data_IF_917948181592
#
_entry.id   IF_917948181592
#
_cell.length_a   1.000
_cell.length_b   1.000
_cell.length_c   1.000
_cell.angle_alpha   90.00
_cell.angle_beta   90.00
_cell.angle_gamma   90.00
#
_symmetry.space_group_name_H-M   'P 1'
#
loop_
_entity.id
_entity.type
_entity.pdbx_description
1 polymer ?
#
# COMPACT_ATOMS: atom_id res chain seq x y z
N UNK A 1 -3.93 -20.62 19.51
CA UNK A 1 -2.57 -20.35 19.04
C UNK A 1 -1.82 -21.36 20.21
N UNK A 2 -0.26 -21.29 19.91
CA UNK A 2 0.32 -21.93 20.47
C UNK A 2 1.00 -21.59 22.09
N UNK A 3 0.15 -20.73 22.48
CA UNK A 3 0.32 -20.01 23.53
C UNK A 3 1.56 -20.92 24.38
N UNK A 4 2.84 -20.27 24.65
CA UNK A 4 3.83 -21.17 25.42
C UNK A 4 4.21 -23.04 25.33
N UNK A 5 3.76 -23.35 23.92
CA UNK A 5 4.51 -24.48 23.58
C UNK A 5 5.47 -24.65 22.58
N UNK A 6 5.75 -25.41 23.25
CA UNK A 6 7.47 -25.78 21.75
C UNK A 6 7.48 -27.04 21.75
N UNK A 7 5.87 -27.14 20.56
CA UNK A 7 5.89 -28.70 19.77
C UNK A 7 5.19 -28.56 18.59
N UNK A 8 4.44 -29.36 18.03
CA UNK A 8 4.52 -29.36 16.39
C UNK A 8 3.12 -27.93 16.23
N UNK A 9 2.20 -27.45 17.26
CA UNK A 9 1.16 -26.68 16.91
C UNK A 9 2.08 -24.92 17.44
N UNK A 10 3.27 -25.22 17.65
CA UNK A 10 4.00 -24.11 17.37
C UNK A 10 4.91 -23.37 16.19
N UNK A 11 5.91 -24.62 15.91
CA UNK A 11 6.78 -24.92 15.05
C UNK A 11 6.11 -24.34 14.12
N UNK A 12 7.05 -23.66 12.94
CA UNK A 12 6.86 -23.24 11.50
C UNK A 12 7.28 -24.28 10.54
N UNK A 13 6.36 -25.19 9.74
CA UNK A 13 6.32 -25.54 9.08
C UNK A 13 7.08 -25.19 7.77
N UNK A 14 8.81 -25.59 7.84
CA UNK A 14 9.55 -25.08 6.75
C UNK A 14 8.60 -26.01 5.28
N UNK A 15 8.26 -25.41 4.61
CA UNK A 15 8.27 -26.08 3.52
C UNK A 15 9.25 -26.64 2.62
N UNK A 16 8.94 -28.14 2.38
CA UNK A 16 10.38 -28.78 1.87
C UNK A 16 10.47 -28.50 -0.20
N UNK A 17 9.76 -27.05 -0.25
CA UNK A 17 9.70 -26.67 -1.55
C UNK A 17 8.65 -25.21 -1.78
N UNK A 18 7.97 -24.99 -3.01
CA UNK A 18 7.57 -23.48 -3.72
C UNK A 18 6.20 -22.85 -3.07
N UNK A 19 5.50 -23.90 -2.17
CA UNK A 19 4.78 -23.55 -1.37
C UNK A 19 4.66 -22.20 -0.87
N UNK A 20 5.34 -21.35 -0.80
CA UNK A 20 5.27 -20.46 -0.04
C UNK A 20 6.76 -18.89 -0.58
N UNK A 21 6.91 -19.44 -1.65
CA UNK A 21 7.76 -18.20 -2.49
C UNK A 21 6.93 -17.34 -3.02
N UNK A 22 5.86 -17.15 -3.00
CA UNK A 22 5.06 -16.22 -3.24
C UNK A 22 5.25 -15.65 -2.30
N UNK A 23 5.19 -15.56 -1.16
CA UNK A 23 4.90 -14.76 0.89
C UNK A 23 5.77 -14.29 0.60
N UNK A 24 6.84 -15.06 0.28
CA UNK A 24 8.58 -15.13 0.97
C UNK A 24 9.10 -13.67 0.06
N UNK A 25 8.35 -13.60 -1.42
CA UNK A 25 9.13 -12.85 -2.35
C UNK A 25 8.18 -11.37 -2.21
N UNK A 26 7.15 -11.49 -1.81
CA UNK A 26 6.07 -10.22 -1.46
C UNK A 26 6.92 -9.40 -0.31
N UNK A 27 7.20 -10.59 1.34
CA UNK A 27 7.44 -9.53 1.99
C UNK A 27 9.15 -8.75 1.64
N UNK A 28 9.72 -9.73 0.92
CA UNK A 28 10.91 -9.14 0.64
C UNK A 28 10.93 -7.51 -0.58
N UNK A 29 10.21 -7.94 -0.96
CA UNK A 29 9.69 -7.02 -1.77
C UNK A 29 9.21 -5.42 -1.44
N UNK A 30 8.23 -5.63 -0.32
CA UNK A 30 8.01 -4.80 0.70
C UNK A 30 8.94 -4.41 1.75
N UNK A 31 9.69 -5.23 2.13
CA UNK A 31 10.70 -4.97 2.98
C UNK A 31 11.87 -4.01 2.61
N UNK A 32 12.32 -4.21 0.52
CA UNK A 32 13.39 -3.11 0.22
C UNK A 32 12.58 -2.49 -0.05
N UNK A 33 11.34 -2.07 -0.64
CA UNK A 33 10.94 -0.94 -0.89
C UNK A 33 10.77 -0.03 0.47
N UNK A 34 10.43 -0.40 1.37
CA UNK A 34 10.70 0.48 2.82
C UNK A 34 11.77 0.93 3.49
N UNK A 35 13.07 -0.21 2.90
CA UNK A 35 14.44 0.05 3.56
C UNK A 35 14.31 1.63 2.02
N UNK A 36 14.39 1.22 1.26
CA UNK A 36 14.53 2.12 -0.25
C UNK A 36 14.37 3.53 -0.25
N UNK A 37 13.28 3.58 0.62
CA UNK A 37 12.16 4.93 1.07
C UNK A 37 12.55 5.42 2.62
N UNK A 38 12.91 6.98 2.47
CA UNK A 38 12.96 7.39 4.07
C UNK A 38 11.55 8.03 4.29
N UNK A 39 10.75 8.46 3.60
CA UNK A 39 9.37 8.90 3.89
C UNK A 39 8.48 7.07 4.75
N UNK A 40 8.67 6.05 4.27
CA UNK A 40 7.97 5.13 4.70
C UNK A 40 8.33 4.85 6.13
N UNK A 41 9.59 5.41 6.35
CA UNK A 41 10.04 5.39 7.81
C UNK A 41 10.55 6.31 8.72
N UNK A 42 9.64 7.51 8.22
CA UNK A 42 10.10 8.61 8.69
C UNK A 42 10.23 8.56 10.25
N UNK A 43 10.67 8.88 11.06
CA UNK A 43 11.13 8.89 12.81
C UNK A 43 9.72 9.68 13.51
N UNK A 44 9.25 11.04 12.81
CA UNK A 44 8.01 11.77 12.97
C UNK A 44 6.55 11.15 12.94
N UNK A 45 5.91 10.99 13.87
CA UNK A 45 4.14 10.62 13.35
C UNK A 45 3.59 11.79 12.08
N UNK A 46 3.07 10.83 11.08
CA UNK A 46 2.50 11.39 10.27
C UNK A 46 1.10 12.45 10.77
N UNK A 47 1.28 13.41 9.89
CA UNK A 47 -0.01 14.27 10.00
C UNK A 47 0.27 14.90 11.44
N UNK A 48 0.77 14.90 12.68
CA UNK A 48 1.28 15.45 13.53
C UNK A 48 2.24 16.44 13.41
N UNK A 49 3.99 15.78 13.88
CA UNK A 49 4.74 17.15 13.56
C UNK A 49 5.65 16.17 12.52
N UNK A 50 5.43 15.65 11.93
CA UNK A 50 6.29 14.88 10.63
C UNK A 50 5.61 15.32 9.34
N UNK A 51 5.68 14.49 8.31
CA UNK A 51 4.88 14.45 7.06
C UNK A 51 3.65 14.94 6.85
N UNK A 52 2.93 15.22 6.22
CA UNK A 52 1.34 15.03 5.88
C UNK A 52 1.10 13.92 5.31
N UNK A 53 -0.37 13.72 5.97
CA UNK A 53 -1.21 12.09 5.64
C UNK A 53 -2.61 12.84 5.27
N UNK A 54 -3.37 12.34 4.32
CA UNK A 54 -4.40 12.39 3.80
C UNK A 54 -5.18 11.61 3.30
N UNK A 55 -6.22 11.49 4.13
CA UNK A 55 -7.16 10.42 3.69
C UNK A 55 -8.15 10.25 2.27
N UNK A 56 -7.69 9.67 2.11
CA UNK A 56 -9.53 9.91 0.67
C UNK A 56 -10.30 8.61 0.94
N UNK A 57 -11.69 8.98 0.20
CA UNK A 57 -12.66 8.45 0.12
C UNK A 57 -12.41 7.16 -1.56
N UNK A 58 -13.19 6.38 -1.77
CA UNK A 58 -13.00 6.23 -3.51
C UNK A 58 -13.26 7.46 -4.44
N UNK A 59 -14.08 7.93 -3.81
CA UNK A 59 -14.94 9.57 -5.16
C UNK A 59 -13.18 10.56 -4.85
N UNK A 60 -12.68 10.57 -4.00
CA UNK A 60 -11.10 11.41 -4.01
C UNK A 60 -11.67 12.50 -2.97
N UNK A 61 -12.97 12.29 -2.49
CA UNK A 61 -13.31 13.50 -1.26
C UNK A 61 -12.63 13.20 -0.52
N UNK A 62 -11.98 14.36 0.86
CA UNK A 62 -11.48 14.04 2.05
C UNK A 62 -12.53 12.90 2.61
N UNK A 63 -12.04 11.74 3.92
CA UNK A 63 -12.50 11.18 4.75
C UNK A 63 -12.98 11.68 5.88
N UNK A 64 -14.12 11.88 6.51
CA UNK A 64 -14.77 12.46 7.32
C UNK A 64 -15.35 11.33 8.26
N UNK A 65 -15.30 11.41 9.96
CA UNK A 65 -15.34 11.05 10.67
C UNK A 65 -16.44 10.15 10.41
N UNK A 66 -17.76 10.28 10.02
CA UNK A 66 -18.88 9.51 9.89
C UNK A 66 -18.65 8.49 8.50
N UNK A 67 -17.47 8.38 7.89
CA UNK A 67 -16.84 7.95 6.81
C UNK A 67 -16.36 6.45 7.34
N UNK A 68 -15.88 6.80 8.40
CA UNK A 68 -14.70 5.74 8.95
C UNK A 68 -15.50 4.65 9.87
N UNK A 69 -17.21 5.09 10.21
CA UNK A 69 -18.08 4.04 10.60
C UNK A 69 -19.00 3.75 9.73
N UNK A 70 -18.76 3.86 8.83
CA UNK A 70 -19.56 3.15 7.16
C UNK A 70 -19.20 1.81 7.04
N UNK A 71 -20.21 0.68 7.40
CA UNK A 71 -19.80 -0.43 7.41
C UNK A 71 -19.94 -0.95 5.94
N UNK A 72 -20.40 -0.26 5.19
CA UNK A 72 -20.81 -0.83 4.06
C UNK A 72 -20.18 -0.85 2.71
N UNK A 73 -19.15 0.44 3.24
CA UNK A 73 -18.09 1.17 2.45
C UNK A 73 -17.22 1.12 2.90
N UNK A 74 -15.93 0.48 3.70
CA UNK A 74 -14.62 0.35 4.30
C UNK A 74 -13.52 0.29 3.14
N UNK A 75 -13.45 0.81 1.95
CA UNK A 75 -12.49 0.94 0.71
C UNK A 75 -12.31 2.47 0.81
N UNK A 76 -10.54 2.96 1.31
CA UNK A 76 -10.31 4.06 1.32
C UNK A 76 -9.19 4.12 1.08
N UNK A 77 -8.31 5.60 0.21
CA UNK A 77 -7.23 5.91 0.02
C UNK A 77 -6.63 6.39 0.71
N UNK A 78 -4.93 6.57 1.09
CA UNK A 78 -4.19 7.88 1.73
C UNK A 78 -3.11 8.35 0.48
N UNK A 79 -2.71 9.43 0.91
CA UNK A 79 -1.57 10.46 0.09
C UNK A 79 -0.60 10.29 1.42
N UNK A 80 0.32 10.04 0.88
CA UNK A 80 2.21 10.63 1.97
C UNK A 80 2.34 11.70 1.14
N UNK A 81 2.64 12.95 1.87
CA UNK A 81 3.38 13.98 1.74
C UNK A 81 4.84 14.06 2.06
N UNK A 82 6.05 14.40 1.58
CA UNK A 82 6.90 14.71 2.24
C UNK A 82 6.91 16.12 2.59
N UNK A 83 8.37 17.05 3.06
CA UNK A 83 8.08 17.48 4.25
C UNK A 83 8.08 18.88 3.33
N UNK A 84 8.32 18.72 2.05
CA UNK A 84 7.91 20.20 1.08
C UNK A 84 6.02 20.24 1.09
N UNK A 85 5.67 19.67 1.45
CA UNK A 85 3.80 19.34 1.04
C UNK A 85 4.00 18.71 -0.23
N UNK A 86 5.16 18.05 -0.84
CA UNK A 86 4.47 17.35 -2.56
C UNK A 86 4.20 15.83 -2.17
N UNK A 87 3.08 15.10 -2.28
CA UNK A 87 2.42 13.48 -2.63
C UNK A 87 3.10 13.18 -3.59
N UNK A 88 3.80 12.17 -2.60
CA UNK A 88 4.87 11.30 -2.76
C UNK A 88 4.84 9.54 -2.91
N UNK A 89 3.75 9.39 -2.09
CA UNK A 89 2.94 8.05 -2.38
C UNK A 89 1.47 7.87 -2.42
N UNK A 90 0.47 7.25 -2.93
CA UNK A 90 -0.83 7.04 -2.71
C UNK A 90 -1.56 5.54 -2.29
N UNK A 91 -1.61 4.93 -1.36
CA UNK A 91 -2.29 3.66 -1.35
C UNK A 91 -3.40 3.53 -1.44
N UNK A 92 -3.76 2.58 -1.86
CA UNK A 92 -5.79 2.54 -2.55
C UNK A 92 -5.73 1.06 -1.59
N UNK A 93 -6.26 1.15 -0.55
CA UNK A 93 -7.32 0.01 0.01
C UNK A 93 -8.37 -0.49 0.11
N UNK A 94 -8.74 -1.58 -1.03
CA UNK A 94 -10.08 -2.25 -1.48
C UNK A 94 -10.14 -3.52 -0.77
N UNK A 95 -10.86 -3.67 0.97
CA UNK A 95 -11.21 -5.09 1.45
C UNK A 95 -12.04 -5.57 0.82
N UNK A 96 -13.37 -4.96 0.01
CA UNK A 96 -14.54 -5.17 -0.48
C UNK A 96 -14.17 -6.71 -1.35
N UNK A 97 -15.12 -7.32 -1.54
CA UNK A 97 -15.25 -8.31 -2.73
C UNK A 97 -15.81 -8.31 -4.10
N UNK A 98 -15.68 -6.94 -4.64
CA UNK A 98 -15.50 -6.54 -5.65
C UNK A 98 -14.60 -5.02 -6.08
N UNK A 99 -13.75 -5.53 -7.41
CA UNK A 99 -13.06 -4.49 -7.90
C UNK A 99 -13.82 -3.14 -7.48
N UNK A 100 -12.95 -1.53 -7.17
CA UNK A 100 -13.24 -0.62 -6.69
C UNK A 100 -12.68 0.38 -7.77
N UNK A 101 -13.04 1.59 -8.18
CA UNK A 101 -12.76 2.57 -8.59
C UNK A 101 -12.21 3.40 -7.63
N UNK A 102 -11.10 4.18 -7.82
CA UNK A 102 -10.58 5.30 -7.05
C UNK A 102 -10.12 6.68 -8.02
N UNK A 103 -11.01 8.20 -7.38
CA UNK A 103 -10.54 8.68 -8.13
C UNK A 103 -9.27 9.15 -7.27
N UNK A 104 -8.24 9.97 -8.33
CA UNK A 104 -6.73 10.16 -7.53
C UNK A 104 -6.63 11.45 -7.90
N UNK A 105 -6.26 12.20 -7.00
CA UNK A 105 -5.42 13.82 -7.53
C UNK A 105 -4.26 13.74 -7.45
N UNK A 106 -3.80 14.68 -7.58
CA UNK A 106 -2.02 15.04 -7.57
C UNK A 106 -1.09 13.96 -8.35
N UNK A 107 -1.62 13.39 -9.53
CA UNK A 107 -1.17 12.38 -10.25
C UNK A 107 0.16 13.86 -11.39
N UNK A 108 0.70 12.56 -12.21
CA UNK A 108 0.77 11.74 -12.14
C UNK A 108 1.20 10.65 -11.38
N UNK A 109 0.95 9.48 -11.37
CA UNK A 109 1.52 8.04 -10.53
C UNK A 109 1.66 6.69 -11.29
N UNK A 110 2.67 6.14 -10.45
CA UNK A 110 3.12 4.88 -11.17
C UNK A 110 2.77 3.67 -10.46
N UNK A 111 1.98 2.58 -10.62
CA UNK A 111 2.27 1.63 -9.91
C UNK A 111 3.21 0.92 -9.10
N UNK A 112 3.92 1.00 -7.46
CA UNK A 112 5.04 0.89 -7.12
C UNK A 112 4.79 -0.60 -6.74
N UNK A 113 3.64 -1.44 -6.45
CA UNK A 113 3.47 -2.82 -6.01
C UNK A 113 1.54 -2.49 -6.24
N UNK A 114 1.43 -3.89 -6.41
CA UNK A 114 -0.23 -4.55 -6.55
C UNK A 114 0.05 -5.39 -5.50
N UNK A 115 -0.76 -5.53 -4.49
CA UNK A 115 -0.89 -7.15 -3.51
C UNK A 115 -1.07 -8.29 -4.05
N UNK A 116 -1.77 -7.96 -5.42
CA UNK A 116 -2.55 -9.40 -6.11
C UNK A 116 -1.66 -9.92 -7.45
N UNK A 117 -0.87 -9.16 -7.95
CA UNK A 117 0.38 -9.30 -8.62
C UNK A 117 1.58 -8.80 -8.21
N UNK A 118 2.66 -9.41 -7.13
CA UNK A 118 3.24 -8.89 -6.58
C UNK A 118 4.75 -8.87 -7.60
N UNK A 119 5.09 -9.40 -8.41
CA UNK A 119 5.73 -9.42 -9.95
C UNK A 119 5.54 -8.74 -10.85
N UNK A 120 5.03 -7.66 -10.47
CA UNK A 120 4.16 -7.01 -11.94
C UNK A 120 5.36 -5.91 -12.06
N UNK A 121 5.73 -5.43 -13.43
CA UNK A 121 6.48 -4.63 -13.75
C UNK A 121 5.43 -3.16 -13.17
N UNK A 122 6.33 -1.81 -13.59
CA UNK A 122 5.87 -0.17 -13.14
C UNK A 122 4.61 -0.22 -14.74
N UNK A 123 3.63 0.11 -13.99
CA UNK A 123 2.64 0.41 -15.34
C UNK A 123 3.07 2.03 -15.54
N UNK A 124 2.29 2.28 -16.81
CA UNK A 124 2.25 3.87 -17.33
C UNK A 124 2.01 4.41 -16.65
N UNK A 125 1.56 5.66 -16.70
CA UNK A 125 1.71 6.79 -15.66
C UNK A 125 0.09 6.80 -15.79
N UNK A 126 -0.45 6.94 -14.53
CA UNK A 126 -1.57 6.92 -14.03
C UNK A 126 -2.31 8.52 -13.48
N UNK A 127 -3.29 9.15 -14.37
CA UNK A 127 -3.44 10.10 -14.42
C UNK A 127 -4.78 10.79 -13.62
N UNK A 128 -5.88 9.79 -13.58
CA UNK A 128 -7.17 10.15 -13.05
C UNK A 128 -8.28 9.42 -12.33
N UNK A 129 -7.50 8.22 -12.64
CA UNK A 129 -8.33 7.13 -11.73
C UNK A 129 -7.41 5.48 -11.76
N UNK A 130 -8.05 5.01 -11.06
CA UNK A 130 -7.00 3.62 -11.19
C UNK A 130 -8.54 2.61 -10.62
N UNK A 131 -8.87 1.26 -10.57
CA UNK A 131 -9.50 0.12 -10.31
C UNK A 131 -8.75 -0.77 -9.37
N UNK A 132 -8.91 -0.26 -7.95
CA UNK A 132 -8.61 -1.18 -6.89
C UNK A 132 -8.76 -3.21 -7.46
N UNK A 133 -8.63 -4.10 -7.29
CA UNK A 133 -8.77 -4.97 -7.66
C UNK A 133 -9.86 -5.67 -6.03
N UNK A 134 -10.42 -6.37 -6.06
CA UNK A 134 -11.03 -7.12 -4.68
C UNK A 134 -10.00 -7.65 -3.93
N UNK A 135 -10.27 -7.64 -3.01
CA UNK A 135 -9.26 -7.47 -1.39
C UNK A 135 -7.60 -7.40 -1.95
N UNK A 136 -7.67 -6.08 -2.65
CA UNK A 136 -6.37 -5.53 -2.95
C UNK A 136 -5.86 -4.84 -2.49
N UNK A 137 -4.58 -4.31 -2.27
CA UNK A 137 -3.95 -2.96 -2.07
C UNK A 137 -3.29 -2.40 -3.09
N UNK A 138 -3.29 -1.77 -3.58
CA UNK A 138 -2.16 -0.57 -4.89
C UNK A 138 -1.24 0.07 -4.22
N UNK A 139 -0.35 0.07 -4.00
CA UNK A 139 0.75 1.25 -3.83
C UNK A 139 1.32 2.28 -5.25
N UNK A 140 1.00 3.32 -5.16
CA UNK A 140 1.73 3.92 -6.19
C UNK A 140 2.61 5.07 -5.92
N UNK A 141 3.61 5.53 -6.37
CA UNK A 141 4.63 6.37 -6.58
C UNK A 141 4.30 7.43 -7.86
N UNK A 142 4.66 8.46 -6.74
CA UNK A 142 4.96 9.57 -7.83
C UNK A 142 5.87 9.78 -9.05
N UNK A 143 5.60 10.13 -10.11
CA UNK A 143 6.27 9.56 -11.46
C UNK A 143 7.55 10.16 -11.23
N UNK A 144 7.57 11.61 -10.65
CA UNK A 144 8.80 12.13 -10.49
C UNK A 144 9.67 11.36 -8.98
N UNK A 145 9.50 10.59 -8.64
CA UNK A 145 10.07 9.70 -7.45
C UNK A 145 10.75 8.82 -7.54
N UNK A 146 12.25 9.34 -7.54
CA UNK A 146 13.11 8.18 -8.08
C UNK A 146 12.77 7.16 -7.00
N UNK A 147 12.17 5.84 -7.95
CA UNK A 147 12.75 4.32 -6.90
C UNK A 147 13.55 3.65 -7.50
N UNK A 148 14.68 3.66 -6.73
CA UNK A 148 15.78 2.77 -6.94
C UNK A 148 15.69 1.96 -7.41
N UNK A 149 15.66 1.10 -8.87
CA UNK A 149 15.34 -0.16 -9.07
C UNK A 149 16.85 -1.26 -8.65
N UNK A 150 16.48 -1.76 -7.42
CA UNK A 150 17.08 -2.60 -6.74
C UNK A 150 16.57 -4.03 -8.22
N UNK A 151 17.69 -4.47 -7.96
CA UNK A 151 17.74 -6.17 -8.59
C UNK A 151 17.52 -7.30 -8.30
#
# INVERSE_FOLDING_TARGET
NAYCQDNATGWLNWPDGDTDAGSLALVSKLTALRQAEPLLRHPRWFGTDGPALHWHKPDGGPMQIADWHDRADCAFAFELQDEAGLPRWCVLFNPGPQAREFQLAHGPWQMAFDSTLPEAARSADILESLTAPAHGLLLLARADTPLENHP
#
